data_IF_378855097294
#
_entry.id   IF_378855097294
#
_cell.length_a   1.000
_cell.length_b   1.000
_cell.length_c   1.000
_cell.angle_alpha   90.00
_cell.angle_beta   90.00
_cell.angle_gamma   90.00
#
_symmetry.space_group_name_H-M   'P 1'
#
loop_
_entity.id
_entity.type
_entity.pdbx_description
1 polymer ?
#
# COMPACT_ATOMS: atom_id res chain seq x y z
N UNK A 1 25.75 16.47 18.92
CA UNK A 1 25.22 16.79 17.54
C UNK A 1 25.91 18.22 17.50
N UNK A 2 25.84 19.38 18.11
CA UNK A 2 26.00 20.74 18.13
C UNK A 2 27.35 20.57 19.24
N UNK A 3 27.44 20.04 20.02
CA UNK A 3 28.83 19.95 20.52
C UNK A 3 29.41 19.71 19.10
N UNK A 4 29.91 18.38 18.29
CA UNK A 4 29.97 17.69 17.85
C UNK A 4 30.17 18.58 16.40
N UNK A 5 30.27 19.77 16.81
CA UNK A 5 29.80 20.69 15.55
C UNK A 5 30.91 21.92 15.46
N UNK A 6 31.77 21.95 15.54
CA UNK A 6 33.15 23.11 15.38
C UNK A 6 32.54 24.50 15.09
N UNK A 7 31.95 24.11 13.65
CA UNK A 7 31.25 25.47 12.91
C UNK A 7 30.35 26.35 13.64
N UNK A 8 29.69 25.40 14.79
CA UNK A 8 28.32 26.21 15.32
C UNK A 8 29.15 26.96 16.37
N UNK A 9 30.77 26.56 17.04
CA UNK A 9 31.30 27.18 18.18
C UNK A 9 32.14 28.36 18.09
N UNK A 10 32.26 28.80 16.74
CA UNK A 10 33.24 30.06 16.24
C UNK A 10 31.97 31.38 15.84
N UNK A 11 32.78 32.44 15.84
CA UNK A 11 32.36 33.79 15.34
C UNK A 11 31.35 33.69 13.77
N UNK A 12 31.92 32.82 13.10
CA UNK A 12 30.96 32.39 11.69
C UNK A 12 29.80 31.26 12.02
N UNK A 13 29.43 31.26 13.49
CA UNK A 13 28.37 30.07 13.69
C UNK A 13 26.80 30.69 13.37
N UNK A 14 26.61 31.77 13.12
CA UNK A 14 25.53 32.74 13.05
C UNK A 14 25.34 32.61 11.29
N UNK A 15 26.41 32.64 10.92
CA UNK A 15 26.22 32.65 9.00
C UNK A 15 26.00 31.13 8.33
N UNK A 16 26.64 30.12 9.58
CA UNK A 16 27.27 28.77 8.64
C UNK A 16 25.70 28.16 9.05
N UNK A 17 25.26 28.84 10.32
CA UNK A 17 23.96 28.05 10.28
C UNK A 17 22.41 28.36 9.82
N UNK A 18 23.00 30.29 9.01
CA UNK A 18 21.65 30.38 8.68
C UNK A 18 21.47 29.56 7.40
N UNK A 19 23.32 29.75 6.60
CA UNK A 19 23.65 28.68 5.66
C UNK A 19 22.87 27.04 5.22
N UNK A 20 23.00 26.68 6.14
CA UNK A 20 22.45 25.22 6.88
C UNK A 20 20.66 25.34 6.52
N UNK A 21 20.17 26.47 7.44
CA UNK A 21 18.96 26.39 7.30
C UNK A 21 18.21 26.94 5.93
N UNK A 22 19.20 27.73 5.11
CA UNK A 22 18.56 28.39 3.56
C UNK A 22 19.17 27.11 2.80
N UNK A 23 19.34 26.47 2.78
CA UNK A 23 20.00 25.13 2.05
C UNK A 23 19.10 23.90 2.63
N UNK A 24 18.17 23.87 3.40
CA UNK A 24 17.65 22.93 4.17
C UNK A 24 18.75 21.52 4.40
N UNK A 25 19.71 21.47 4.89
CA UNK A 25 20.65 20.62 4.80
C UNK A 25 20.02 19.33 6.25
N UNK A 26 19.37 20.13 7.03
CA UNK A 26 18.84 19.05 7.89
C UNK A 26 17.52 19.52 7.80
N UNK A 27 16.65 18.05 7.97
CA UNK A 27 15.22 18.43 8.22
C UNK A 27 14.64 17.96 9.74
N UNK A 28 15.40 17.50 10.65
CA UNK A 28 14.99 16.96 11.50
C UNK A 28 14.36 18.58 12.40
N UNK A 29 13.77 18.38 13.16
CA UNK A 29 12.93 19.28 13.70
C UNK A 29 13.76 19.68 15.31
N UNK A 30 14.78 18.64 15.73
CA UNK A 30 15.70 18.84 16.59
C UNK A 30 16.52 19.99 16.56
N UNK A 31 17.00 19.59 15.07
CA UNK A 31 18.63 20.20 14.34
C UNK A 31 18.56 21.52 14.06
N UNK A 32 17.05 21.95 13.29
CA UNK A 32 16.78 22.78 13.05
C UNK A 32 16.44 23.86 14.57
N UNK A 33 15.72 23.69 15.60
CA UNK A 33 15.52 24.29 16.57
C UNK A 33 17.07 24.94 17.01
N UNK A 34 17.97 24.24 16.92
CA UNK A 34 19.47 24.14 17.71
C UNK A 34 20.14 24.90 16.11
N UNK A 35 19.70 24.97 15.09
CA UNK A 35 20.22 25.96 14.22
C UNK A 35 19.55 27.22 14.12
N UNK A 36 18.20 27.51 14.56
CA UNK A 36 17.13 28.96 14.53
C UNK A 36 18.05 29.41 15.40
N UNK A 37 18.34 28.58 16.65
CA UNK A 37 18.84 29.41 18.38
C UNK A 37 20.19 30.27 17.65
N UNK A 38 21.01 29.25 16.55
CA UNK A 38 22.52 29.49 16.33
C UNK A 38 22.47 30.82 15.30
N UNK A 39 21.49 30.56 15.04
CA UNK A 39 20.74 31.77 14.10
C UNK A 39 20.40 33.03 14.32
N UNK A 40 20.17 33.30 15.45
CA UNK A 40 19.68 34.20 16.14
C UNK A 40 17.76 34.30 16.19
N UNK A 41 17.32 33.54 15.37
CA UNK A 41 15.75 33.46 15.09
C UNK A 41 15.03 33.10 16.38
N UNK A 42 15.76 31.93 17.71
CA UNK A 42 14.87 31.77 18.75
C UNK A 42 15.65 31.91 19.67
N UNK A 43 15.39 32.18 20.85
CA UNK A 43 15.76 32.18 21.92
C UNK A 43 16.96 31.08 22.71
N UNK A 44 17.54 30.85 23.44
CA UNK A 44 18.22 29.75 24.28
C UNK A 44 16.73 28.70 25.16
N UNK A 45 15.88 29.32 25.30
CA UNK A 45 14.83 29.27 26.01
C UNK A 45 13.81 28.75 25.05
N UNK A 46 13.73 29.00 24.64
CA UNK A 46 12.57 28.95 23.14
C UNK A 46 13.36 27.18 22.76
N UNK A 47 14.35 27.11 22.21
CA UNK A 47 15.13 26.28 21.44
C UNK A 47 15.18 25.06 22.42
N UNK A 48 15.46 25.01 23.83
CA UNK A 48 15.40 24.47 24.90
C UNK A 48 13.68 23.44 25.15
N UNK A 49 12.74 24.37 25.21
CA UNK A 49 11.21 24.39 25.37
C UNK A 49 11.05 23.01 23.88
N UNK A 50 11.65 23.59 22.76
CA UNK A 50 11.08 22.56 21.73
C UNK A 50 11.86 20.64 21.61
N UNK A 51 13.05 21.51 22.24
CA UNK A 51 13.83 20.09 22.35
C UNK A 51 13.07 19.38 23.44
N UNK A 52 12.43 19.90 24.43
CA UNK A 52 12.17 19.09 25.67
C UNK A 52 10.53 18.47 25.14
N UNK A 53 9.47 19.15 24.66
CA UNK A 53 8.60 18.91 23.54
C UNK A 53 8.77 17.94 22.82
N UNK A 54 9.44 17.99 22.04
CA UNK A 54 10.25 16.93 21.04
C UNK A 54 10.42 15.77 21.68
N UNK A 55 11.38 15.84 23.13
CA UNK A 55 11.87 14.81 24.08
C UNK A 55 10.49 13.70 24.37
N UNK A 56 9.60 14.92 24.78
CA UNK A 56 8.49 14.41 25.64
C UNK A 56 7.72 12.82 24.58
N UNK A 57 7.55 13.56 23.57
CA UNK A 57 7.13 12.60 22.40
C UNK A 57 7.00 11.06 22.25
N UNK A 58 8.53 10.95 22.80
CA UNK A 58 9.15 9.42 22.55
C UNK A 58 9.48 9.14 21.25
N UNK A 59 8.47 7.68 21.13
CA UNK A 59 8.41 6.80 19.89
C UNK A 59 6.75 7.59 19.15
N UNK A 60 6.17 8.17 19.41
CA UNK A 60 5.06 8.65 19.16
C UNK A 60 4.26 8.49 17.54
N UNK A 61 5.65 8.48 16.89
CA UNK A 61 5.92 8.42 14.93
C UNK A 61 4.90 6.98 14.73
N UNK A 62 5.36 6.36 15.84
CA UNK A 62 5.92 5.00 15.70
C UNK A 62 4.03 4.39 15.57
N UNK A 63 3.73 4.61 17.11
CA UNK A 63 2.21 4.50 17.74
C UNK A 63 1.31 5.36 16.55
N UNK A 64 2.00 6.44 15.64
CA UNK A 64 0.56 7.37 14.84
C UNK A 64 0.42 5.84 13.44
N UNK A 65 1.71 5.68 13.05
CA UNK A 65 1.76 4.79 12.29
C UNK A 65 0.70 3.44 12.77
N UNK A 66 0.95 3.12 13.78
CA UNK A 66 0.27 1.48 13.79
C UNK A 66 -1.39 1.64 14.15
N UNK A 67 -1.58 3.17 14.39
CA UNK A 67 -3.13 3.38 14.80
C UNK A 67 -4.02 3.93 13.64
N UNK A 68 -3.36 5.01 12.69
CA UNK A 68 -3.91 5.57 11.38
C UNK A 68 -3.23 5.02 10.21
N UNK A 69 -2.04 4.87 10.11
CA UNK A 69 -1.55 4.03 8.82
C UNK A 69 -1.77 2.95 8.77
N UNK A 70 -1.96 1.55 9.49
CA UNK A 70 -2.40 0.43 9.33
C UNK A 70 -3.80 -0.24 10.63
N UNK A 71 -3.88 -1.45 9.74
CA UNK A 71 -4.93 -1.83 10.76
C UNK A 71 -4.49 -3.55 10.33
N UNK A 72 -5.23 -3.99 12.20
CA UNK A 72 -5.29 -5.89 11.40
C UNK A 72 -5.50 -6.42 10.17
N UNK A 73 -5.18 -7.07 9.67
CA UNK A 73 -5.95 -7.76 8.67
C UNK A 73 -6.86 -8.67 8.80
N UNK A 74 -7.78 -8.82 7.68
CA UNK A 74 -9.23 -9.26 8.50
C UNK A 74 -9.59 -10.15 7.09
N UNK A 75 -9.40 -11.86 6.57
CA UNK A 75 -10.07 -12.33 5.82
C UNK A 75 -11.34 -12.91 5.90
N UNK A 76 -11.86 -13.08 4.94
CA UNK A 76 -13.27 -14.03 5.03
C UNK A 76 -13.03 -14.86 3.77
N UNK A 77 -13.71 -16.19 3.59
CA UNK A 77 -13.74 -16.98 2.57
C UNK A 77 -15.05 -17.65 2.49
N UNK A 78 -15.63 -17.57 1.60
CA UNK A 78 -17.08 -18.54 1.67
C UNK A 78 -17.12 -19.49 0.24
N UNK A 79 -17.29 -20.88 0.63
CA UNK A 79 -17.20 -21.42 -0.09
C UNK A 79 -18.81 -22.35 -0.57
N UNK A 80 -19.58 -22.38 -1.54
CA UNK A 80 -20.56 -23.00 -1.84
C UNK A 80 -20.64 -24.45 -2.44
N UNK A 81 -21.00 -25.43 -2.79
CA UNK A 81 -20.78 -26.28 -3.32
C UNK A 81 -22.40 -27.11 -3.68
N UNK A 82 -22.49 -27.39 -4.63
CA UNK A 82 -23.74 -28.09 -5.13
C UNK A 82 -23.44 -28.80 -6.29
N UNK A 83 -23.40 -30.81 -5.91
CA UNK A 83 -23.57 -31.83 -6.65
C UNK A 83 -24.67 -32.76 -6.65
N UNK A 84 -25.00 -33.11 -7.96
CA UNK A 84 -25.99 -33.71 -8.29
C UNK A 84 -25.52 -35.22 -9.74
N UNK A 85 -25.17 -36.24 -8.80
CA UNK A 85 -25.40 -37.55 -9.89
C UNK A 85 -26.74 -38.47 -10.38
N UNK A 86 -26.52 -38.81 -11.32
CA UNK A 86 -27.96 -40.11 -11.90
C UNK A 86 -26.94 -41.14 -12.64
N UNK A 87 -27.47 -42.23 -12.57
CA UNK A 87 -26.92 -43.14 -13.59
C UNK A 87 -26.15 -42.97 -15.10
N UNK A 88 -26.46 -41.50 -15.67
CA UNK A 88 -25.99 -41.34 -16.74
C UNK A 88 -25.20 -39.44 -16.66
N UNK A 89 -25.23 -38.90 -15.88
CA UNK A 89 -25.10 -37.46 -15.30
C UNK A 89 -24.44 -37.01 -13.85
N UNK A 90 -22.93 -36.51 -13.75
CA UNK A 90 -22.74 -36.00 -12.73
C UNK A 90 -22.60 -34.77 -13.33
N UNK A 91 -23.14 -33.86 -12.51
CA UNK A 91 -23.10 -32.45 -12.45
C UNK A 91 -22.35 -31.79 -10.98
N UNK A 92 -21.26 -30.80 -11.09
CA UNK A 92 -20.75 -30.46 -9.20
C UNK A 92 -20.63 -28.95 -9.59
N UNK A 93 -21.00 -27.85 -9.39
CA UNK A 93 -20.77 -26.69 -9.41
C UNK A 93 -20.27 -25.92 -7.87
N UNK A 94 -19.75 -25.20 -7.91
CA UNK A 94 -18.94 -24.76 -7.04
C UNK A 94 -18.54 -23.16 -7.20
N UNK A 95 -18.90 -22.18 -5.83
CA UNK A 95 -19.47 -21.01 -5.89
C UNK A 95 -17.90 -20.41 -4.59
N UNK A 96 -16.97 -19.71 -4.91
CA UNK A 96 -16.04 -19.20 -4.03
C UNK A 96 -16.23 -17.68 -4.05
N UNK A 97 -16.11 -17.27 -2.80
CA UNK A 97 -15.97 -15.71 -2.72
C UNK A 97 -14.70 -15.20 -1.32
N UNK A 98 -14.02 -14.39 -2.03
CA UNK A 98 -12.65 -14.38 -0.61
C UNK A 98 -12.72 -12.65 0.02
N UNK A 99 -12.94 -12.29 0.13
CA UNK A 99 -12.44 -11.19 0.88
C UNK A 99 -11.14 -10.54 1.96
N UNK A 100 -10.21 -10.02 1.41
CA UNK A 100 -9.35 -9.51 2.38
C UNK A 100 -9.01 -8.42 2.58
N UNK A 101 -9.39 -7.86 3.41
CA UNK A 101 -9.03 -6.12 4.50
C UNK A 101 -7.17 -6.68 4.34
N UNK A 102 -6.19 -6.13 4.21
CA UNK A 102 -4.85 -6.44 4.31
C UNK A 102 -3.87 -4.86 5.20
N UNK A 103 -3.42 -5.15 5.79
CA UNK A 103 -2.41 -4.36 6.77
C UNK A 103 -2.39 -2.85 6.59
N UNK A 104 -2.45 -1.85 5.18
CA UNK A 104 -1.91 -1.01 5.18
C UNK A 104 -3.54 -0.82 5.04
N UNK A 105 -4.30 0.28 5.62
CA UNK A 105 -5.30 0.82 5.74
C UNK A 105 -6.33 0.69 4.10
N UNK A 106 -5.68 1.39 3.11
CA UNK A 106 -6.39 1.30 2.20
C UNK A 106 -6.17 0.14 0.98
N UNK A 107 -5.11 -0.79 1.57
CA UNK A 107 -5.35 -2.23 0.61
C UNK A 107 -6.38 -2.80 1.02
N UNK A 108 -6.52 -3.80 -0.06
CA UNK A 108 -8.04 -4.87 0.14
C UNK A 108 -7.50 -5.36 -1.41
N UNK A 109 -8.21 -6.89 -1.28
CA UNK A 109 -8.37 -7.71 -2.51
C UNK A 109 -9.52 -8.61 -2.34
N UNK A 110 -10.18 -8.99 -3.62
CA UNK A 110 -11.40 -9.50 -3.40
C UNK A 110 -11.38 -10.58 -4.60
N UNK A 111 -11.90 -11.61 -4.68
CA UNK A 111 -11.72 -12.61 -5.53
C UNK A 111 -13.06 -13.44 -5.35
N UNK A 112 -14.20 -13.57 -6.75
CA UNK A 112 -15.09 -14.78 -7.13
C UNK A 112 -14.51 -15.59 -8.02
N UNK A 113 -15.04 -16.51 -7.31
CA UNK A 113 -14.74 -18.08 -8.18
C UNK A 113 -16.17 -18.64 -8.36
N UNK A 114 -16.18 -19.56 -9.81
CA UNK A 114 -17.20 -20.11 -10.49
C UNK A 114 -16.37 -21.38 -11.19
N UNK A 115 -16.52 -22.65 -10.63
CA UNK A 115 -16.24 -23.67 -11.16
C UNK A 115 -17.83 -24.58 -11.38
N UNK A 116 -17.46 -24.82 -12.81
CA UNK A 116 -19.02 -25.99 -13.29
C UNK A 116 -18.33 -26.93 -14.14
N UNK A 117 -18.61 -28.14 -14.11
CA UNK A 117 -18.10 -29.39 -14.37
C UNK A 117 -19.60 -30.46 -14.25
N UNK A 118 -19.35 -30.91 -15.58
CA UNK A 118 -20.79 -32.07 -16.34
C UNK A 118 -20.10 -33.09 -16.64
N UNK A 119 -20.66 -34.12 -16.51
CA UNK A 119 -19.71 -35.83 -17.22
C UNK A 119 -21.24 -36.45 -17.58
N UNK A 120 -21.77 -36.46 -18.65
CA UNK A 120 -22.74 -37.30 -19.33
C UNK A 120 -22.33 -38.17 -19.96
N UNK A 121 -23.16 -39.45 -20.04
CA UNK A 121 -22.97 -40.72 -20.66
C UNK A 121 -23.63 -40.72 -21.49
N UNK A 122 -23.62 -40.39 -22.91
CA UNK A 122 -24.45 -40.51 -24.21
C UNK A 122 -24.61 -42.06 -24.89
N UNK A 123 -23.30 -42.66 -24.63
CA UNK A 123 -23.89 -43.98 -24.27
C UNK A 123 -23.15 -44.69 -23.54
N UNK A 124 -23.16 -46.09 -23.76
CA UNK A 124 -22.46 -47.59 -23.16
C UNK A 124 -20.59 -47.30 -23.13
N UNK A 125 -20.30 -46.72 -24.22
CA UNK A 125 -19.31 -46.71 -24.96
C UNK A 125 -18.34 -44.75 -25.31
N UNK A 126 -19.48 -44.16 -24.75
CA UNK A 126 -19.28 -42.74 -25.01
C UNK A 126 -19.64 -41.43 -23.86
N UNK A 127 -19.18 -41.16 -23.22
CA UNK A 127 -19.40 -39.99 -22.02
C UNK A 127 -18.67 -38.82 -22.94
N UNK A 128 -19.23 -37.71 -22.49
CA UNK A 128 -18.70 -35.96 -22.41
C UNK A 128 -18.63 -35.77 -21.47
N UNK A 129 -17.53 -35.17 -21.03
CA UNK A 129 -17.21 -34.05 -19.98
C UNK A 129 -17.09 -32.94 -20.64
N UNK A 130 -17.98 -31.69 -19.61
CA UNK A 130 -17.70 -30.22 -20.27
C UNK A 130 -17.71 -29.42 -18.85
N UNK A 131 -16.49 -28.84 -18.63
CA UNK A 131 -15.77 -28.09 -17.16
C UNK A 131 -15.89 -26.40 -17.94
N UNK A 132 -15.64 -25.45 -16.68
CA UNK A 132 -15.74 -24.41 -16.99
C UNK A 132 -15.17 -23.63 -15.42
N UNK A 133 -14.49 -23.26 -15.86
CA UNK A 133 -13.56 -22.29 -14.27
C UNK A 133 -13.87 -20.62 -14.37
N UNK A 134 -14.19 -19.93 -14.06
CA UNK A 134 -14.01 -18.54 -14.27
C UNK A 134 -13.90 -17.43 -12.75
N UNK A 135 -13.00 -17.28 -13.12
CA UNK A 135 -11.99 -16.35 -11.77
C UNK A 135 -11.92 -14.57 -12.27
N UNK A 136 -12.95 -14.06 -11.43
CA UNK A 136 -12.74 -12.71 -11.46
C UNK A 136 -12.22 -11.54 -9.97
N UNK A 137 -11.33 -11.45 -10.07
CA UNK A 137 -10.61 -10.38 -8.63
C UNK A 137 -10.73 -8.68 -9.20
N UNK A 138 -11.03 -8.37 -8.07
CA UNK A 138 -10.50 -6.69 -7.67
C UNK A 138 -9.83 -6.40 -6.68
N UNK A 139 -9.28 -5.38 -6.86
CA UNK A 139 -8.58 -4.42 -5.54
C UNK A 139 -8.30 -3.64 -5.63
N UNK A 140 -7.38 -3.32 -4.69
CA UNK A 140 -6.59 -1.78 -4.56
C UNK A 140 -5.36 -1.65 -3.41
N UNK A 141 -4.43 -1.56 -3.90
CA UNK A 141 -2.55 -1.55 -3.36
C UNK A 141 -2.89 -0.22 -3.11
N UNK A 142 -2.41 0.01 -1.46
CA UNK A 142 -1.91 1.62 -1.34
C UNK A 142 -0.42 1.76 -1.71
N UNK A 143 -0.34 2.61 -2.75
CA UNK A 143 1.01 3.33 -3.16
C UNK A 143 2.19 4.19 -2.09
N UNK A 144 1.26 4.82 -1.28
CA UNK A 144 2.01 5.44 -0.13
C UNK A 144 2.24 4.53 1.36
N UNK A 145 3.48 4.71 1.48
CA UNK A 145 4.02 3.98 2.47
C UNK A 145 4.35 5.29 3.67
N UNK A 146 3.70 5.57 4.97
CA UNK A 146 3.97 5.99 6.33
C UNK A 146 5.14 6.05 6.43
N UNK A 147 5.99 4.97 6.91
CA UNK A 147 7.27 4.29 7.04
C UNK A 147 8.37 4.78 6.05
N UNK A 148 7.93 5.39 5.00
CA UNK A 148 8.77 5.74 3.94
C UNK A 148 8.10 6.83 3.04
N UNK A 149 8.02 7.84 3.95
CA UNK A 149 6.90 8.97 3.87
C UNK A 149 7.61 9.84 2.35
N UNK A 150 8.67 10.03 2.05
CA UNK A 150 9.55 10.57 1.16
C UNK A 150 10.26 11.88 1.74
N UNK A 151 10.12 12.04 3.17
CA UNK A 151 11.01 12.94 3.78
C UNK A 151 11.74 11.79 5.35
N UNK A 152 12.66 12.67 5.60
CA UNK A 152 13.16 12.33 7.10
C UNK A 152 12.20 12.60 8.22
N UNK A 153 11.96 11.43 9.28
CA UNK A 153 10.99 11.17 10.02
C UNK A 153 12.05 11.37 11.15
N UNK A 154 11.67 11.41 12.59
CA UNK A 154 12.37 10.90 13.42
C UNK A 154 11.06 10.36 14.75
N UNK A 155 11.69 9.77 15.29
CA UNK A 155 10.69 8.38 16.50
C UNK A 155 9.73 9.73 17.35
N UNK A 156 10.07 10.63 17.42
CA UNK A 156 9.43 11.55 18.24
C UNK A 156 8.12 13.03 17.56
N UNK A 157 8.35 12.51 15.73
CA UNK A 157 7.27 13.31 15.00
C UNK A 157 5.96 12.68 15.11
N UNK A 158 4.85 13.58 14.47
CA UNK A 158 3.69 12.56 14.29
C UNK A 158 2.72 13.09 13.37
N UNK A 159 1.91 11.98 13.10
CA UNK A 159 1.38 12.03 11.84
C UNK A 159 -0.19 13.06 12.37
N UNK A 160 -0.85 13.08 13.41
CA UNK A 160 -1.64 13.90 13.87
C UNK A 160 -1.01 15.68 14.43
N UNK A 161 -1.23 16.78 14.20
CA UNK A 161 -0.91 17.46 15.35
C UNK A 161 -2.09 17.45 16.19
N UNK A 162 -1.90 18.54 17.33
CA UNK A 162 -2.10 18.33 18.75
C UNK A 162 -3.87 18.48 18.71
N UNK A 163 -4.21 19.81 17.50
CA UNK A 163 -5.88 19.73 17.46
C UNK A 163 -6.09 18.58 16.82
N UNK A 164 -5.69 17.54 16.23
CA UNK A 164 -6.37 15.93 15.72
C UNK A 164 -6.47 16.51 14.11
N UNK A 165 -5.38 17.40 13.38
CA UNK A 165 -5.47 17.82 12.13
C UNK A 165 -4.05 16.93 11.78
N UNK A 166 -4.55 16.40 10.41
CA UNK A 166 -3.17 15.33 9.27
C UNK A 166 -1.90 16.62 9.73
N UNK A 167 -1.00 16.28 10.03
CA UNK A 167 0.48 16.15 9.86
C UNK A 167 1.19 16.78 8.21
N UNK A 168 1.47 18.22 8.25
CA UNK A 168 1.85 18.42 6.73
C UNK A 168 3.33 18.76 7.16
N UNK A 169 4.08 17.79 6.21
CA UNK A 169 5.74 18.19 5.79
C UNK A 169 5.72 19.22 4.55
N UNK A 170 6.01 20.56 4.78
CA UNK A 170 6.24 21.49 4.12
C UNK A 170 7.15 21.35 2.95
N UNK A 171 7.19 21.92 1.78
CA UNK A 171 8.05 22.18 1.25
C UNK A 171 9.14 22.88 1.56
N UNK A 172 9.01 24.00 2.46
CA UNK A 172 9.73 24.43 3.42
C UNK A 172 10.75 23.80 4.38
N UNK A 173 9.92 22.69 4.53
CA UNK A 173 11.23 21.79 5.58
C UNK A 173 12.10 21.12 4.63
N UNK A 174 12.13 20.66 3.33
CA UNK A 174 12.59 19.80 2.72
C UNK A 174 13.64 20.62 1.32
N UNK A 175 13.05 21.31 0.67
CA UNK A 175 14.24 22.19 -0.26
C UNK A 175 14.40 23.93 0.26
N UNK A 176 15.30 23.94 -0.24
CA UNK A 176 16.21 25.04 -0.61
C UNK A 176 15.51 25.95 -0.77
N UNK A 177 15.80 27.50 -0.11
CA UNK A 177 15.09 28.69 -0.56
C UNK A 177 15.02 29.32 -2.11
N UNK A 178 16.33 28.48 -2.91
CA UNK A 178 16.28 28.90 -4.27
C UNK A 178 15.60 27.72 -5.27
N UNK A 179 15.60 26.47 -4.54
CA UNK A 179 14.92 25.60 -5.25
C UNK A 179 13.30 26.18 -4.79
N UNK A 180 12.79 26.43 -3.73
CA UNK A 180 11.26 27.07 -3.36
C UNK A 180 11.12 28.08 -4.65
N UNK A 181 12.13 29.29 -4.57
CA UNK A 181 12.12 30.01 -5.55
C UNK A 181 11.50 29.72 -6.60
N UNK A 182 12.48 28.60 -7.19
CA UNK A 182 12.79 28.47 -8.52
C UNK A 182 10.63 27.17 -9.15
N UNK A 183 9.93 26.92 -7.77
CA UNK A 183 9.10 26.35 -8.18
C UNK A 183 8.09 27.60 -8.31
N UNK A 184 8.04 28.45 -7.13
CA UNK A 184 6.99 29.59 -7.13
C UNK A 184 7.06 30.31 -8.62
N UNK A 185 8.29 31.02 -8.90
CA UNK A 185 8.64 31.41 -10.15
C UNK A 185 8.04 31.14 -11.84
N UNK A 186 7.62 29.58 -11.58
CA UNK A 186 7.75 28.65 -12.94
C UNK A 186 6.25 28.78 -12.26
N UNK A 187 5.45 28.93 -11.11
CA UNK A 187 3.97 28.52 -11.01
C UNK A 187 3.81 27.16 -10.89
N UNK A 188 4.62 26.39 -10.16
CA UNK A 188 4.57 25.16 -10.03
C UNK A 188 3.51 24.95 -8.86
N UNK A 189 3.11 23.69 -8.47
CA UNK A 189 2.34 23.87 -7.23
C UNK A 189 3.16 23.02 -6.00
N UNK A 190 2.74 23.95 -4.81
CA UNK A 190 3.81 23.62 -3.54
C UNK A 190 3.90 21.90 -3.54
N UNK A 191 4.85 21.72 -3.12
CA UNK A 191 5.80 20.44 -2.65
C UNK A 191 5.53 20.13 -1.40
N UNK A 192 4.11 19.78 -0.94
CA UNK A 192 3.82 19.33 0.61
C UNK A 192 3.22 18.05 1.13
N UNK A 193 3.92 17.26 1.77
CA UNK A 193 3.22 16.18 1.80
C UNK A 193 2.67 15.59 3.70
N UNK A 194 1.68 15.75 3.13
CA UNK A 194 0.36 15.21 4.49
C UNK A 194 0.06 13.77 4.57
N UNK A 195 1.02 12.75 5.00
CA UNK A 195 0.70 11.52 4.86
C UNK A 195 -0.34 10.63 5.14
N UNK A 196 -0.89 11.02 6.05
CA UNK A 196 -2.21 10.41 6.04
C UNK A 196 -3.42 10.09 5.13
N UNK A 197 -3.10 11.77 4.02
CA UNK A 197 -3.82 12.26 3.11
C UNK A 197 -3.15 11.65 2.07
N UNK A 198 -1.83 11.70 1.80
CA UNK A 198 -1.05 10.52 0.15
C UNK A 198 -1.77 9.04 0.72
N UNK A 199 -1.83 8.70 1.78
CA UNK A 199 -2.13 7.00 1.96
C UNK A 199 -3.58 6.88 0.96
N UNK A 200 -4.36 7.64 0.71
CA UNK A 200 -5.97 7.44 0.23
C UNK A 200 -5.83 7.88 -1.15
N UNK A 201 -4.37 8.26 -2.00
CA UNK A 201 -4.62 8.89 -2.81
C UNK A 201 -3.83 7.75 -3.97
N UNK A 202 -3.57 8.07 -5.18
CA UNK A 202 -2.76 6.97 -6.21
C UNK A 202 -3.41 5.63 -5.90
N UNK A 203 -3.85 5.02 -5.04
CA UNK A 203 -4.48 3.50 -5.20
C UNK A 203 -4.08 2.77 -6.30
N UNK A 204 -3.07 1.56 -6.42
CA UNK A 204 -3.23 1.08 -7.75
C UNK A 204 -4.30 0.25 -7.65
N UNK A 205 -5.07 -0.13 -8.70
CA UNK A 205 -6.47 -1.15 -8.47
C UNK A 205 -5.95 -1.92 -9.65
N UNK A 206 -6.31 -3.12 -9.31
CA UNK A 206 -5.88 -4.44 -10.45
C UNK A 206 -7.01 -5.07 -10.14
N UNK A 207 -7.76 -5.61 -12.06
CA UNK A 207 -8.96 -6.10 -12.35
C UNK A 207 -8.34 -7.39 -13.45
N UNK A 208 -8.59 -8.29 -12.18
CA UNK A 208 -8.10 -9.73 -13.10
C UNK A 208 -9.37 -10.25 -13.35
N UNK A 209 -9.39 -10.91 -14.75
CA UNK A 209 -10.04 -11.87 -15.37
C UNK A 209 -9.58 -13.27 -16.01
N UNK A 210 -10.05 -14.68 -15.53
CA UNK A 210 -9.53 -15.45 -15.80
C UNK A 210 -10.47 -16.65 -16.26
N UNK A 211 -11.05 -17.32 -17.43
CA UNK A 211 -11.09 -18.03 -17.24
C UNK A 211 -10.74 -19.60 -18.54
N UNK A 212 -11.02 -20.70 -17.61
CA UNK A 212 -10.89 -21.70 -18.60
C UNK A 212 -12.24 -23.00 -18.92
N UNK A 213 -12.30 -23.18 -20.46
CA UNK A 213 -13.46 -23.86 -20.83
C UNK A 213 -13.57 -25.02 -21.21
N UNK A 214 -13.58 -25.94 -20.91
CA UNK A 214 -12.39 -27.15 -21.87
C UNK A 214 -13.95 -28.35 -22.51
N UNK A 215 -14.13 -29.07 -23.24
CA UNK A 215 -14.49 -30.23 -23.30
C UNK A 215 -13.80 -31.45 -23.97
N UNK A 216 -14.37 -32.81 -23.30
CA UNK A 216 -13.84 -33.92 -23.48
C UNK A 216 -14.60 -35.11 -23.85
N UNK A 217 -14.26 -35.80 -24.85
CA UNK A 217 -15.11 -36.77 -25.19
C UNK A 217 -14.23 -38.10 -25.02
N UNK A 218 -14.85 -39.19 -24.15
CA UNK A 218 -14.79 -40.38 -23.23
C UNK A 218 -15.10 -41.47 -24.10
N UNK A 219 -14.19 -42.14 -24.83
CA UNK A 219 -14.59 -43.32 -25.79
C UNK A 219 -13.87 -44.59 -25.08
N UNK A 220 -15.00 -45.80 -24.61
CA UNK A 220 -14.59 -46.86 -24.04
C UNK A 220 -14.53 -47.92 -25.34
N UNK A 221 -13.94 -47.90 -26.35
CA UNK A 221 -14.42 -48.56 -27.55
C UNK A 221 -14.22 -50.47 -27.14
N UNK A 222 -13.54 -50.91 -26.51
CA UNK A 222 -13.74 -52.16 -25.54
C UNK A 222 -13.39 -52.10 -23.62
N UNK A 223 -13.61 -53.24 -23.46
CA UNK A 223 -12.99 -52.70 -21.83
C UNK A 223 -11.57 -52.67 -21.74
N UNK A 224 -11.30 -52.83 -22.40
CA UNK A 224 -9.50 -52.76 -22.31
C UNK A 224 -8.91 -51.50 -23.01
N UNK A 225 -9.79 -51.05 -24.25
CA UNK A 225 -9.48 -49.91 -25.14
C UNK A 225 -10.09 -48.52 -24.71
N UNK A 226 -9.67 -47.66 -23.87
CA UNK A 226 -10.20 -46.38 -23.71
C UNK A 226 -9.15 -44.88 -24.46
N UNK A 227 -10.30 -44.58 -25.20
CA UNK A 227 -9.64 -43.24 -25.73
C UNK A 227 -9.96 -41.64 -24.66
N UNK A 228 -9.39 -41.00 -25.24
CA UNK A 228 -9.70 -39.33 -24.88
C UNK A 228 -9.68 -37.97 -25.60
N UNK A 229 -10.74 -37.62 -26.28
CA UNK A 229 -10.28 -36.47 -26.84
C UNK A 229 -10.94 -35.31 -26.36
N UNK A 230 -9.50 -34.41 -26.26
CA UNK A 230 -10.41 -33.09 -25.35
C UNK A 230 -9.53 -31.90 -26.13
N UNK A 231 -10.36 -30.60 -25.66
CA UNK A 231 -10.56 -29.35 -26.09
C UNK A 231 -10.55 -28.71 -24.78
N UNK A 232 -9.62 -27.24 -24.85
CA UNK A 232 -9.75 -26.79 -23.64
C UNK A 232 -9.55 -25.31 -24.43
N UNK A 233 -9.76 -24.21 -24.31
CA UNK A 233 -9.75 -22.93 -24.27
C UNK A 233 -9.43 -22.05 -22.85
N UNK A 234 -8.19 -20.78 -22.85
CA UNK A 234 -8.11 -20.40 -21.97
C UNK A 234 -8.07 -19.09 -22.09
N UNK A 235 -8.35 -17.93 -21.17
CA UNK A 235 -7.96 -16.36 -21.27
C UNK A 235 -7.71 -16.24 -19.93
N UNK A 236 -6.61 -15.05 -19.89
CA UNK A 236 -6.25 -14.35 -18.65
C UNK A 236 -6.48 -12.81 -19.07
N UNK A 237 -6.87 -11.74 -18.46
CA UNK A 237 -6.53 -10.78 -18.24
C UNK A 237 -5.82 -10.28 -16.28
N UNK A 238 -4.65 -9.96 -16.69
CA UNK A 238 -4.18 -9.43 -14.84
C UNK A 238 -4.02 -8.01 -15.33
#
# INVERSE_FOLDING_TARGET
WAEMNPELQGSKAKDYAQNLLDNAVYSAQGIRAILNNAAGKISPEEMNRTLDELASQGYRYYNDVEKYGKRNPFSQQYNLSIGKSNERNTFNASFSYRHNSLEDRYSNNESFGLNMQNTTGITSWLSMDLGTYLNYGDGATQSYSVTSPGYTYMPYNTLLNADGSPYTNTEADRYSKSQQGTLRDNGLYHLDITPLEEMKMNLQKNKDFSNRTFARLNFKLTDWLKYAASFQYEVGEY
#
